data_IF_348256353371
#
_entry.id   IF_348256353371
#
_cell.length_a   1.000
_cell.length_b   1.000
_cell.length_c   1.000
_cell.angle_alpha   90.00
_cell.angle_beta   90.00
_cell.angle_gamma   90.00
#
_symmetry.space_group_name_H-M   'P 1'
#
loop_
_entity.id
_entity.type
_entity.pdbx_description
1 polymer ?
#
# COMPACT_ATOMS: atom_id res chain seq x y z
N UNK A 1 -13.98 17.71 9.92
CA UNK A 1 -12.77 17.24 8.79
C UNK A 1 -12.20 16.43 9.22
N UNK A 2 -12.13 15.23 9.04
CA UNK A 2 -11.05 14.13 9.55
C UNK A 2 -9.66 14.10 8.87
N UNK A 3 -9.56 14.36 7.55
CA UNK A 3 -8.44 14.47 7.01
C UNK A 3 -7.41 16.00 7.09
N UNK A 4 -8.10 16.86 7.54
CA UNK A 4 -7.25 18.13 8.13
C UNK A 4 -6.84 17.54 9.49
N UNK A 5 -7.60 16.96 10.31
CA UNK A 5 -6.74 16.52 11.94
C UNK A 5 -5.43 15.90 11.34
N UNK A 6 -5.89 14.57 10.76
CA UNK A 6 -4.71 13.70 10.33
C UNK A 6 -3.82 14.56 9.90
N UNK A 7 -3.56 15.14 8.81
CA UNK A 7 -2.34 16.04 8.53
C UNK A 7 -1.70 17.11 9.76
N UNK A 8 -2.95 17.65 10.23
CA UNK A 8 -2.37 18.31 11.24
C UNK A 8 -1.40 17.51 12.75
N UNK A 9 -2.24 16.67 12.49
CA UNK A 9 -1.10 15.84 13.85
C UNK A 9 -0.12 14.91 13.21
N UNK A 10 -0.18 15.02 11.83
CA UNK A 10 1.16 14.22 10.95
C UNK A 10 2.42 15.25 11.32
N UNK A 11 1.88 16.45 10.98
CA UNK A 11 2.99 18.28 10.43
C UNK A 11 3.38 18.12 12.11
N UNK A 12 2.69 17.76 13.49
CA UNK A 12 3.33 18.32 14.71
C UNK A 12 4.13 16.93 15.37
N UNK A 13 3.74 15.67 14.80
CA UNK A 13 4.91 14.56 15.07
C UNK A 13 5.92 14.05 14.03
N UNK A 14 5.84 14.63 12.76
CA UNK A 14 6.62 13.98 11.62
C UNK A 14 7.80 15.80 11.33
N UNK A 15 6.55 16.64 11.22
CA UNK A 15 7.21 18.13 11.47
C UNK A 15 6.52 18.48 9.52
N UNK A 16 7.04 19.83 9.34
CA UNK A 16 6.39 20.49 7.67
C UNK A 16 6.33 19.46 6.71
N UNK A 17 7.14 18.85 6.86
CA UNK A 17 7.48 17.72 5.76
C UNK A 17 6.22 17.22 5.50
N UNK A 18 5.59 16.53 6.33
CA UNK A 18 4.22 16.21 6.08
C UNK A 18 3.50 16.52 5.55
N UNK A 19 3.63 18.23 5.47
CA UNK A 19 2.27 18.81 4.15
C UNK A 19 2.97 18.94 2.65
N UNK A 20 3.93 18.11 2.68
CA UNK A 20 4.52 18.07 1.32
C UNK A 20 3.75 16.62 0.33
N UNK A 21 3.27 17.57 -0.90
CA UNK A 21 2.78 16.92 -2.15
C UNK A 21 3.01 15.46 -2.45
N UNK A 22 4.14 15.67 -2.04
CA UNK A 22 5.11 14.12 -2.10
C UNK A 22 6.11 13.51 -1.09
N UNK A 23 6.22 12.40 -1.11
CA UNK A 23 6.78 11.61 -0.10
C UNK A 23 8.50 12.05 -0.84
N UNK A 24 9.41 12.10 0.16
CA UNK A 24 10.87 12.48 0.15
C UNK A 24 11.68 11.27 -0.47
N UNK A 25 10.70 10.18 -0.64
CA UNK A 25 11.29 9.08 -1.28
C UNK A 25 10.40 8.55 -2.66
N UNK A 26 11.19 7.35 -2.65
CA UNK A 26 10.15 5.97 -3.69
C UNK A 26 9.44 5.00 -2.51
N UNK A 27 7.90 5.36 -2.20
CA UNK A 27 7.93 4.53 -1.55
C UNK A 27 7.58 3.24 -2.53
N UNK A 28 7.37 2.57 -3.07
CA UNK A 28 7.44 1.18 -3.84
C UNK A 28 9.05 0.93 -4.21
N UNK A 29 10.34 1.76 -3.76
CA UNK A 29 11.20 1.47 -4.25
C UNK A 29 11.34 0.81 -2.45
N UNK A 30 11.24 1.35 -1.90
CA UNK A 30 11.66 1.15 -0.47
C UNK A 30 10.85 -0.08 -0.11
N UNK A 31 9.62 -0.24 -0.15
CA UNK A 31 8.85 -1.62 -0.02
C UNK A 31 9.51 -2.78 -0.85
N UNK A 32 9.69 -2.44 -2.30
CA UNK A 32 10.34 -3.63 -3.09
C UNK A 32 12.14 -4.24 -2.71
N UNK A 33 12.63 -3.29 -1.94
CA UNK A 33 14.08 -3.48 -1.66
C UNK A 33 14.27 -4.26 -0.40
N UNK A 34 12.67 -4.21 0.37
CA UNK A 34 12.59 -5.21 1.52
C UNK A 34 11.37 -6.28 1.66
N UNK A 35 11.12 -6.79 0.48
CA UNK A 35 10.62 -7.77 0.31
C UNK A 35 10.59 -8.72 0.58
N UNK A 36 11.82 -9.41 0.76
CA UNK A 36 12.20 -10.83 1.29
C UNK A 36 12.07 -10.47 2.99
N UNK A 37 12.36 -9.72 2.98
CA UNK A 37 12.47 -9.21 5.09
C UNK A 37 10.82 -9.33 5.57
N UNK A 38 9.75 -8.30 4.45
CA UNK A 38 8.41 -8.68 4.73
C UNK A 38 8.21 -9.69 4.67
N UNK A 39 8.61 -10.57 3.83
CA UNK A 39 7.62 -12.45 3.28
C UNK A 39 8.16 -12.99 4.68
N UNK A 40 9.46 -12.80 5.56
CA UNK A 40 9.65 -13.55 6.24
C UNK A 40 9.31 -13.20 7.31
N UNK A 41 9.15 -12.15 7.99
CA UNK A 41 8.29 -11.91 9.31
C UNK A 41 7.29 -11.68 9.68
N UNK A 42 5.94 -11.80 7.84
CA UNK A 42 4.84 -12.23 8.11
C UNK A 42 4.22 -13.87 7.55
N UNK A 43 6.07 -14.52 7.08
CA UNK A 43 5.78 -16.17 6.78
C UNK A 43 4.64 -16.43 5.72
N UNK A 44 4.81 -15.44 4.72
CA UNK A 44 4.10 -15.23 3.60
C UNK A 44 4.52 -16.07 2.44
N UNK A 45 3.93 -16.90 1.45
CA UNK A 45 4.78 -17.89 0.87
C UNK A 45 5.22 -16.65 -0.45
N UNK A 46 4.42 -15.72 -0.60
CA UNK A 46 4.64 -14.80 -1.87
C UNK A 46 4.34 -13.27 -1.41
N UNK A 47 4.89 -12.01 -1.54
CA UNK A 47 4.84 -11.11 -1.77
C UNK A 47 4.58 -10.12 -2.80
N UNK A 48 4.23 -9.13 -3.71
CA UNK A 48 3.83 -8.34 -4.44
C UNK A 48 3.91 -6.84 -4.03
N UNK A 49 4.40 -5.93 -4.62
CA UNK A 49 4.53 -4.30 -4.23
C UNK A 49 3.66 -3.74 -5.93
N UNK A 50 2.32 -3.52 -5.96
CA UNK A 50 1.69 -2.86 -6.95
C UNK A 50 0.91 -1.81 -7.24
N UNK A 51 0.92 -0.86 -8.00
CA UNK A 51 1.20 0.30 -8.03
C UNK A 51 -0.15 0.95 -8.27
N UNK A 52 -1.17 1.51 -7.73
CA UNK A 52 -2.80 1.67 -7.32
C UNK A 52 -3.35 2.25 -8.46
N UNK A 53 -2.34 2.82 -9.11
CA UNK A 53 -2.49 3.48 -10.11
C UNK A 53 -2.46 2.85 -11.68
N UNK A 54 -1.90 1.73 -11.51
CA UNK A 54 -2.23 0.86 -12.90
C UNK A 54 -3.64 -0.22 -12.66
N UNK A 55 -3.96 -0.64 -13.67
CA UNK A 55 -5.49 -1.13 -13.59
C UNK A 55 -5.29 -2.85 -13.47
N UNK A 56 -4.82 -2.71 -14.33
CA UNK A 56 -4.04 -4.61 -14.61
C UNK A 56 -3.39 -5.17 -13.00
N UNK A 57 -2.46 -4.04 -12.41
CA UNK A 57 -2.73 -4.58 -11.11
C UNK A 57 -3.97 -4.40 -9.69
N UNK A 58 -4.50 -3.61 -10.14
CA UNK A 58 -6.26 -3.45 -9.60
C UNK A 58 -6.61 -4.52 -9.75
N UNK A 59 -6.67 -5.26 -10.76
CA UNK A 59 -7.54 -6.65 -11.14
C UNK A 59 -6.74 -7.46 -10.39
N UNK A 60 -5.60 -7.44 -10.03
CA UNK A 60 -4.85 -8.98 -9.18
C UNK A 60 -5.11 -8.81 -7.39
N UNK A 61 -5.89 -7.54 -7.30
CA UNK A 61 -6.79 -7.79 -5.89
C UNK A 61 -7.82 -8.80 -6.11
N UNK A 62 -8.36 -8.88 -7.09
CA UNK A 62 -9.65 -9.91 -7.23
C UNK A 62 -10.78 -9.48 -6.54
N UNK A 63 -11.01 -10.58 -5.87
CA UNK A 63 -12.18 -10.18 -4.76
C UNK A 63 -12.32 -8.83 -4.14
N UNK A 64 -11.00 -8.57 -3.63
CA UNK A 64 -10.77 -7.27 -2.60
C UNK A 64 -10.83 -6.38 -3.20
N UNK A 65 -11.10 -5.57 -4.77
CA UNK A 65 -11.05 -4.95 -5.62
C UNK A 65 -11.77 -3.91 -4.97
N UNK A 66 -13.14 -4.06 -4.43
CA UNK A 66 -13.52 -3.42 -3.52
C UNK A 66 -13.19 -2.44 -2.41
N UNK A 67 -12.21 -3.17 -1.72
CA UNK A 67 -11.69 -2.42 -0.69
C UNK A 67 -11.01 -1.37 -1.43
N UNK A 68 -10.32 -1.54 -2.17
CA UNK A 68 -9.48 -0.38 -3.04
C UNK A 68 -10.27 0.89 -3.29
N UNK A 69 -11.84 0.59 -3.57
CA UNK A 69 -12.81 1.38 -4.18
C UNK A 69 -13.02 2.23 -2.94
N UNK A 70 -13.21 1.41 -1.52
CA UNK A 70 -14.11 2.15 -0.75
C UNK A 70 -13.13 2.70 0.38
N UNK A 71 -11.54 2.54 0.52
CA UNK A 71 -10.43 2.98 0.79
C UNK A 71 -9.39 3.04 -0.34
N UNK A 72 -9.36 4.18 -1.30
CA UNK A 72 -7.84 4.09 -2.05
C UNK A 72 -6.84 4.32 -0.62
N UNK A 73 -5.49 3.67 -1.78
CA UNK A 73 -4.45 3.96 -1.24
C UNK A 73 -3.97 5.12 -0.96
N UNK A 74 -3.20 5.88 -0.23
CA UNK A 74 -2.55 7.38 -0.81
C UNK A 74 -0.89 7.26 -0.41
N UNK A 75 -0.38 8.21 -0.82
CA UNK A 75 1.10 8.23 -0.43
C UNK A 75 1.18 8.35 0.72
N UNK A 76 2.37 7.28 1.55
CA UNK A 76 2.43 6.95 2.43
C UNK A 76 1.92 6.60 3.49
N UNK A 77 0.52 5.87 3.15
CA UNK A 77 -0.35 4.97 3.44
C UNK A 77 -0.93 4.06 2.46
N UNK A 78 -0.31 2.68 2.29
CA UNK A 78 -0.86 1.83 1.12
C UNK A 78 -1.54 0.78 2.09
N UNK A 79 -2.04 0.04 1.30
CA UNK A 79 -3.23 -1.08 1.13
C UNK A 79 -2.09 -2.39 1.07
N UNK A 80 -2.29 -3.10 2.51
CA UNK A 80 -1.99 -4.51 2.03
C UNK A 80 -3.39 -5.36 2.06
N UNK A 81 -3.40 -6.54 0.85
CA UNK A 81 -4.31 -6.95 0.55
C UNK A 81 -3.84 -8.50 0.85
N UNK A 82 -3.98 -9.22 1.89
CA UNK A 82 -3.76 -10.90 2.14
C UNK A 82 -4.92 -11.86 1.46
N UNK A 83 -4.50 -12.46 0.70
CA UNK A 83 -5.34 -13.64 -0.16
C UNK A 83 -4.53 -14.99 0.18
N UNK A 84 -5.25 -15.84 -0.09
CA UNK A 84 -4.90 -17.13 0.14
C UNK A 84 -4.43 -17.96 -1.06
N UNK A 85 -3.33 -19.08 -0.82
CA UNK A 85 -2.50 -19.43 -2.31
C UNK A 85 -3.95 -19.67 -3.42
N UNK A 86 -4.89 -20.39 -3.01
CA UNK A 86 -6.01 -20.75 -4.06
C UNK A 86 -6.68 -19.33 -4.85
N UNK A 87 -6.35 -18.44 -4.34
CA UNK A 87 -6.95 -16.93 -4.60
C UNK A 87 -5.89 -16.37 -5.02
N UNK A 88 -4.70 -16.35 -5.16
CA UNK A 88 -3.40 -16.36 -5.70
C UNK A 88 -3.51 -16.76 -6.82
N UNK A 89 -3.49 -18.13 -7.21
CA UNK A 89 -3.42 -19.09 -8.20
C UNK A 89 -4.59 -18.68 -9.41
N UNK A 90 -5.99 -18.46 -8.91
CA UNK A 90 -7.03 -18.22 -9.83
C UNK A 90 -6.85 -16.91 -10.11
N UNK A 91 -5.78 -15.55 -9.94
CA UNK A 91 -5.61 -14.77 -10.85
C UNK A 91 -4.73 -14.96 -12.77
N UNK A 92 -4.04 -16.33 -12.35
CA UNK A 92 -3.28 -16.46 -13.59
C UNK A 92 -4.14 -17.79 -14.21
#
# INVERSE_FOLDING_TARGET
>A
MPFIRFKKDEAMEVGPQALNLRLPFGEMDVLEENLELIRRQLGLEHVEVLSASDEAARTRAGKYVSLLNQNPPSPGEPIAIFMSKQEFEAQY
#
